data_IF_228752436219
#
_entry.id   IF_228752436219
#
_cell.length_a   1.000
_cell.length_b   1.000
_cell.length_c   1.000
_cell.angle_alpha   90.00
_cell.angle_beta   90.00
_cell.angle_gamma   90.00
#
_symmetry.space_group_name_H-M   'P 1'
#
loop_
_entity.id
_entity.type
_entity.pdbx_description
1 polymer ?
#
# COMPACT_ATOMS: atom_id res chain seq x y z
N UNK A 1 48.00 4.23 19.58
CA UNK A 1 47.52 4.79 21.09
C UNK A 1 45.82 4.41 20.73
N UNK A 2 45.38 3.19 21.20
CA UNK A 2 44.09 3.09 20.80
C UNK A 2 43.03 3.71 22.24
N UNK A 3 42.15 4.78 22.31
CA UNK A 3 41.33 5.02 23.45
C UNK A 3 40.41 3.42 23.88
N UNK A 4 40.50 3.32 25.29
CA UNK A 4 39.06 2.31 25.32
C UNK A 4 37.50 3.45 24.92
N UNK A 5 36.62 2.93 24.45
CA UNK A 5 35.60 2.86 24.76
C UNK A 5 34.92 3.41 25.95
N UNK A 6 33.75 4.12 26.14
CA UNK A 6 33.52 4.94 27.37
C UNK A 6 32.38 4.23 27.84
N UNK A 7 32.14 3.59 28.97
CA UNK A 7 30.78 3.25 29.35
C UNK A 7 29.42 3.32 29.06
N UNK A 8 29.50 4.71 28.63
CA UNK A 8 27.74 5.48 28.29
C UNK A 8 27.50 4.78 27.45
N UNK A 9 27.85 4.03 26.54
CA UNK A 9 27.29 3.31 25.21
C UNK A 9 26.34 2.06 25.60
N UNK A 10 27.18 1.40 26.24
CA UNK A 10 26.10 0.26 27.25
C UNK A 10 25.31 0.34 28.16
N UNK A 11 25.22 1.52 28.84
CA UNK A 11 23.60 1.88 29.73
C UNK A 11 22.82 2.04 28.83
N UNK A 12 23.11 3.27 27.81
CA UNK A 12 21.97 3.70 27.10
C UNK A 12 21.26 1.97 26.27
N UNK A 13 22.27 1.07 25.27
CA UNK A 13 21.58 -0.10 24.96
C UNK A 13 20.55 -0.66 25.82
N UNK A 14 21.44 -0.89 27.10
CA UNK A 14 20.31 -1.66 28.21
C UNK A 14 19.09 -1.20 28.22
N UNK A 15 19.04 0.32 28.20
CA UNK A 15 17.61 1.13 28.77
C UNK A 15 16.92 1.08 27.52
N UNK A 16 17.07 1.25 26.00
CA UNK A 16 16.47 1.19 25.03
C UNK A 16 15.52 -0.29 24.63
N UNK A 17 16.38 -1.39 25.27
CA UNK A 17 16.39 -2.71 25.30
C UNK A 17 15.15 -2.94 26.72
N UNK A 18 14.98 -2.87 27.34
CA UNK A 18 14.34 -2.89 28.79
C UNK A 18 12.95 -2.31 28.38
N UNK A 19 12.90 -0.66 27.99
CA UNK A 19 11.72 0.12 27.54
C UNK A 19 11.66 -1.05 26.59
N UNK A 20 11.87 -1.31 25.09
CA UNK A 20 11.16 -2.15 23.85
C UNK A 20 10.64 -3.52 24.93
N UNK A 21 11.44 -4.03 25.89
CA UNK A 21 10.58 -5.29 26.41
C UNK A 21 9.42 -5.05 27.10
N UNK A 22 9.79 -3.86 27.93
CA UNK A 22 8.53 -3.56 28.89
C UNK A 22 7.14 -3.34 27.90
N UNK A 23 7.59 -2.24 27.12
CA UNK A 23 6.24 -2.06 26.10
C UNK A 23 5.62 -3.06 25.56
N UNK A 24 6.68 -4.53 25.36
CA UNK A 24 5.99 -5.16 24.37
C UNK A 24 5.53 -6.26 25.74
N UNK A 25 5.68 -6.34 26.85
CA UNK A 25 4.70 -6.88 28.10
C UNK A 25 3.84 -6.22 28.59
N UNK A 26 3.84 -4.55 28.19
CA UNK A 26 1.89 -4.36 28.55
C UNK A 26 1.39 -4.31 27.46
N UNK A 27 1.71 -4.44 26.08
CA UNK A 27 0.88 -4.72 25.18
C UNK A 27 0.05 -5.93 25.44
N UNK A 28 1.32 -7.08 25.30
CA UNK A 28 0.85 -8.33 25.58
C UNK A 28 0.04 -8.81 26.89
N UNK A 29 0.16 -7.80 27.72
CA UNK A 29 -1.00 -7.58 29.10
C UNK A 29 -2.59 -7.26 28.81
N UNK A 30 -2.34 -5.86 27.69
CA UNK A 30 -3.96 -5.24 27.34
C UNK A 30 -4.62 -5.95 26.35
N UNK A 31 -3.82 -7.07 25.48
CA UNK A 31 -4.89 -7.92 24.78
C UNK A 31 -5.18 -9.00 25.32
N UNK A 32 -4.55 -9.55 26.72
CA UNK A 32 -4.58 -11.00 27.26
C UNK A 32 -6.39 -11.08 27.39
N UNK A 33 -6.72 -9.78 28.15
CA UNK A 33 -8.30 -9.82 28.70
C UNK A 33 -9.15 -10.21 27.74
N UNK A 34 -8.86 -9.52 26.34
CA UNK A 34 -9.94 -9.82 25.34
C UNK A 34 -9.65 -11.59 24.66
N UNK A 35 -8.86 -12.74 24.98
CA UNK A 35 -8.72 -13.76 24.89
C UNK A 35 -9.99 -14.52 25.32
N UNK A 36 -10.43 -14.21 26.49
CA UNK A 36 -11.49 -15.06 27.29
C UNK A 36 -12.86 -14.04 26.77
N UNK A 37 -12.89 -13.19 26.04
CA UNK A 37 -13.99 -12.09 25.62
C UNK A 37 -14.92 -12.51 25.12
N UNK A 38 -16.26 -12.92 25.42
CA UNK A 38 -16.84 -13.86 24.52
C UNK A 38 -17.90 -12.83 24.14
N UNK A 39 -17.57 -12.41 22.67
CA UNK A 39 -17.70 -10.95 21.61
C UNK A 39 -18.83 -11.82 21.13
N UNK A 40 -20.03 -12.98 21.04
CA UNK A 40 -20.56 -14.10 21.12
C UNK A 40 -21.96 -13.44 21.46
N UNK A 41 -21.93 -13.06 22.82
CA UNK A 41 -22.82 -12.89 23.84
C UNK A 41 -22.48 -11.38 24.57
N UNK A 42 -21.47 -11.02 24.50
CA UNK A 42 -21.03 -9.96 25.69
C UNK A 42 -21.14 -8.32 24.47
N UNK A 43 -22.44 -7.81 24.70
CA UNK A 43 -21.83 -6.26 23.87
C UNK A 43 -20.90 -5.78 24.77
N UNK A 44 -19.85 -5.16 23.79
CA UNK A 44 -19.17 -3.81 23.96
C UNK A 44 -19.35 -2.58 24.35
N UNK A 45 -19.15 -1.74 25.51
CA UNK A 45 -19.73 -0.56 25.71
C UNK A 45 -18.20 0.30 25.42
N UNK A 46 -18.50 1.82 25.27
CA UNK A 46 -17.52 2.38 24.58
C UNK A 46 -16.19 2.86 25.65
N UNK A 47 -16.61 2.61 27.20
CA UNK A 47 -15.68 2.85 28.03
C UNK A 47 -14.54 1.53 28.07
N UNK A 48 -14.88 0.04 27.29
CA UNK A 48 -14.46 -0.90 27.40
C UNK A 48 -13.47 -0.66 26.74
N UNK A 49 -13.45 0.04 25.41
CA UNK A 49 -12.25 0.25 24.29
C UNK A 49 -11.41 1.89 23.89
N UNK A 50 -12.28 2.48 25.56
CA UNK A 50 -11.57 4.21 24.81
C UNK A 50 -10.25 4.30 24.91
N UNK A 51 -9.22 3.70 25.81
CA UNK A 51 -7.87 3.14 25.75
C UNK A 51 -7.38 2.57 25.49
N UNK A 52 -7.77 1.91 24.55
CA UNK A 52 -7.29 0.54 23.86
C UNK A 52 -6.34 1.43 22.47
N UNK A 53 -5.15 1.34 22.13
CA UNK A 53 -4.28 1.85 20.84
C UNK A 53 -5.36 1.29 19.73
N UNK A 54 -4.78 2.25 18.83
CA UNK A 54 -5.03 1.91 16.90
C UNK A 54 -4.49 0.72 17.10
N UNK A 55 -3.49 0.01 16.99
CA UNK A 55 -2.92 -1.15 16.75
C UNK A 55 -3.84 -1.99 17.40
N UNK A 56 -4.10 -2.28 18.42
CA UNK A 56 -4.68 -2.81 19.68
C UNK A 56 -6.18 -3.09 18.73
N UNK A 57 -6.86 -2.08 18.98
CA UNK A 57 -8.57 -1.70 18.35
C UNK A 57 -8.10 -2.84 16.75
N UNK A 58 -7.38 -2.89 15.76
CA UNK A 58 -7.35 -3.45 14.98
C UNK A 58 -7.20 -4.96 15.29
N UNK A 59 -6.18 -5.43 16.03
CA UNK A 59 -6.26 -6.85 16.25
C UNK A 59 -7.64 -7.41 16.92
N UNK A 60 -7.85 -6.61 17.87
CA UNK A 60 -9.11 -6.85 18.60
C UNK A 60 -10.58 -7.08 17.55
N UNK A 61 -10.80 -6.58 16.47
CA UNK A 61 -11.16 -6.77 15.37
C UNK A 61 -11.38 -7.93 14.61
N UNK A 62 -9.82 -7.97 14.47
CA UNK A 62 -9.17 -9.41 13.63
C UNK A 62 -9.55 -10.46 14.98
N UNK A 63 -9.94 -10.29 16.10
CA UNK A 63 -10.76 -11.64 17.20
C UNK A 63 -11.79 -12.11 17.25
N UNK A 64 -12.61 -10.92 16.36
CA UNK A 64 -14.00 -10.86 16.65
C UNK A 64 -14.21 -11.68 15.47
N UNK A 65 -13.60 -11.18 14.26
CA UNK A 65 -13.41 -12.18 13.32
C UNK A 65 -12.48 -13.99 12.87
N UNK A 66 -11.80 -13.80 13.81
CA UNK A 66 -10.50 -15.11 13.91
C UNK A 66 -11.78 -15.91 14.93
N UNK A 67 -12.44 -15.43 15.34
CA UNK A 67 -13.19 -16.91 16.05
C UNK A 67 -14.53 -17.63 15.68
N UNK A 68 -14.33 -16.54 14.31
CA UNK A 68 -14.80 -18.16 12.87
C UNK A 68 -13.94 -18.26 12.03
N UNK A 69 -12.56 -18.32 12.40
CA UNK A 69 -11.74 -18.57 11.86
C UNK A 69 -11.07 -18.14 10.44
N UNK A 70 -11.93 -16.83 10.10
CA UNK A 70 -11.34 -15.83 8.95
C UNK A 70 -9.92 -16.18 8.90
N UNK A 71 -9.88 -16.15 7.28
CA UNK A 71 -8.08 -16.01 7.19
C UNK A 71 -7.75 -14.45 6.81
N UNK A 72 -7.31 -13.81 7.90
CA UNK A 72 -6.20 -12.74 7.40
C UNK A 72 -5.18 -13.11 6.49
N UNK A 73 -5.17 -11.73 5.39
CA UNK A 73 -3.78 -11.56 4.84
C UNK A 73 -3.08 -10.06 5.29
N UNK A 74 -3.45 -9.31 6.16
CA UNK A 74 -2.92 -8.76 7.14
C UNK A 74 -1.76 -9.35 7.75
N UNK A 75 -0.91 -9.00 7.94
CA UNK A 75 0.14 -9.99 8.39
C UNK A 75 0.44 -9.95 10.19
N UNK A 76 -0.10 -8.55 10.41
CA UNK A 76 0.04 -8.51 11.70
C UNK A 76 -1.13 -9.29 12.29
N UNK A 77 -2.16 -9.52 11.77
CA UNK A 77 -3.31 -9.89 11.95
C UNK A 77 -3.55 -11.53 12.32
N UNK A 78 -2.84 -11.56 11.20
CA UNK A 78 -2.34 -13.07 10.60
C UNK A 78 -1.28 -13.85 12.06
N UNK A 79 -0.46 -13.26 11.79
CA UNK A 79 0.95 -13.31 13.29
C UNK A 79 0.07 -13.71 14.77
N UNK A 80 -0.84 -12.97 14.77
CA UNK A 80 -1.20 -12.64 16.07
C UNK A 80 -2.02 -13.88 16.41
N UNK A 81 -3.06 -13.98 15.14
CA UNK A 81 -4.29 -14.86 15.34
C UNK A 81 -3.61 -16.65 15.28
N UNK A 82 -2.36 -16.86 14.01
CA UNK A 82 -1.98 -18.24 14.60
C UNK A 82 -1.38 -18.46 15.49
N UNK A 83 -0.58 -17.19 16.68
CA UNK A 83 -0.08 -17.91 17.93
C UNK A 83 -1.41 -18.38 18.84
N UNK A 84 -2.59 -18.02 18.58
CA UNK A 84 -3.94 -18.63 20.01
C UNK A 84 -4.55 -19.91 19.42
N UNK A 85 -4.05 -20.99 20.04
CA UNK A 85 -4.88 -22.02 20.30
C UNK A 85 -5.95 -22.14 20.15
N UNK A 86 -6.91 -20.94 20.16
CA UNK A 86 -8.08 -21.50 19.64
C UNK A 86 -8.72 -20.76 18.59
N UNK A 87 -7.50 -20.77 17.77
CA UNK A 87 -7.40 -20.00 16.41
C UNK A 87 -7.61 -21.09 15.57
N UNK A 88 -8.92 -21.30 14.39
CA UNK A 88 -8.75 -22.10 13.71
C UNK A 88 -8.96 -22.07 12.35
N UNK A 89 -8.30 -21.67 11.46
CA UNK A 89 -8.37 -21.16 10.03
C UNK A 89 -10.12 -21.77 9.41
N UNK A 90 -10.55 -20.90 8.76
CA UNK A 90 -11.70 -21.58 8.30
C UNK A 90 -11.88 -21.16 6.42
N UNK A 91 -11.75 -21.70 5.43
CA UNK A 91 -11.40 -20.36 4.16
C UNK A 91 -13.35 -20.25 3.63
N UNK A 92 -14.09 -20.98 4.54
CA UNK A 92 -15.57 -21.05 4.14
C UNK A 92 -16.14 -20.07 4.89
N UNK A 93 -15.09 -19.04 5.58
CA UNK A 93 -15.73 -18.03 6.38
C UNK A 93 -16.32 -16.85 5.44
N UNK A 94 -17.68 -16.33 6.16
CA UNK A 94 -18.61 -15.08 5.46
C UNK A 94 -19.06 -14.71 6.65
N UNK A 95 -19.60 -13.65 6.00
CA UNK A 95 -19.63 -12.77 7.05
C UNK A 95 -21.38 -12.49 7.48
N UNK A 96 -22.10 -13.90 6.73
CA UNK A 96 -23.28 -14.76 7.90
C UNK A 96 -23.17 -15.01 8.72
N UNK A 97 -22.25 -15.42 9.28
CA UNK A 97 -21.85 -16.15 10.25
C UNK A 97 -21.70 -15.34 11.39
N UNK A 98 -21.14 -14.26 11.63
CA UNK A 98 -21.21 -13.11 12.78
C UNK A 98 -23.20 -12.69 13.07
N UNK A 99 -22.92 -12.89 14.40
CA UNK A 99 -24.35 -12.84 14.83
C UNK A 99 -24.65 -10.87 14.61
N UNK A 100 -25.76 -11.08 15.69
CA UNK A 100 -26.39 -9.16 15.63
C UNK A 100 -24.96 -8.58 17.06
N UNK A 101 -24.75 -9.44 18.14
CA UNK A 101 -23.78 -8.65 19.10
C UNK A 101 -22.50 -8.57 18.91
N UNK A 102 -21.80 -9.01 17.66
CA UNK A 102 -20.57 -9.21 17.28
C UNK A 102 -20.71 -8.43 16.04
N UNK A 103 -21.94 -8.15 15.16
CA UNK A 103 -21.76 -6.78 14.29
C UNK A 103 -21.73 -5.50 14.80
N UNK A 104 -22.64 -5.50 16.33
CA UNK A 104 -22.32 -4.16 17.02
C UNK A 104 -21.14 -4.11 17.50
N UNK A 105 -20.59 -4.85 18.33
CA UNK A 105 -18.75 -4.84 18.54
C UNK A 105 -17.83 -4.53 17.74
N UNK A 106 -17.99 -5.25 16.37
CA UNK A 106 -17.25 -4.94 15.11
C UNK A 106 -17.23 -3.26 14.64
N UNK A 107 -18.90 -2.22 14.93
CA UNK A 107 -19.33 -1.15 14.62
C UNK A 107 -18.48 -0.66 15.65
N UNK A 108 -18.61 -0.52 17.04
CA UNK A 108 -17.81 0.15 18.06
C UNK A 108 -16.13 0.46 17.91
N UNK A 109 -15.70 -1.22 17.34
CA UNK A 109 -14.01 -1.16 17.87
C UNK A 109 -14.27 -0.16 16.30
N UNK A 110 -14.48 0.04 15.19
CA UNK A 110 -14.13 0.69 14.18
C UNK A 110 -14.53 2.24 14.06
N UNK A 111 -15.41 2.28 14.74
CA UNK A 111 -15.63 3.81 15.62
C UNK A 111 -14.60 4.05 16.41
N UNK A 112 -14.25 3.29 16.99
CA UNK A 112 -13.03 4.07 17.88
C UNK A 112 -11.90 4.33 17.22
N UNK A 113 -11.52 3.08 16.13
CA UNK A 113 -10.01 3.18 15.08
C UNK A 113 -10.35 4.55 14.24
N UNK A 114 -11.12 4.82 13.87
CA UNK A 114 -11.37 6.48 12.73
C UNK A 114 -11.26 7.09 13.44
N UNK A 115 -11.78 7.14 15.12
CA UNK A 115 -11.56 8.59 15.91
C UNK A 115 -10.24 8.81 16.25
N UNK A 116 -9.28 8.05 15.97
CA UNK A 116 -7.56 7.79 16.35
C UNK A 116 -7.06 8.54 15.26
N UNK A 117 -7.40 8.09 13.66
CA UNK A 117 -7.10 8.41 12.43
C UNK A 117 -6.79 9.92 12.83
N UNK A 118 -5.19 9.91 12.35
CA UNK A 118 -4.61 11.47 12.29
C UNK A 118 -5.44 12.32 11.17
N UNK A 119 -5.45 11.21 9.21
CA UNK A 119 -6.66 12.13 8.43
C UNK A 119 -7.37 10.40 8.46
N UNK A 120 -8.65 10.74 7.64
CA UNK A 120 -9.57 9.68 6.99
C UNK A 120 -9.13 8.51 6.51
N UNK A 121 -9.55 7.69 6.55
CA UNK A 121 -9.04 6.35 6.06
C UNK A 121 -10.33 5.95 4.97
N UNK A 122 -10.60 4.70 4.12
CA UNK A 122 -11.48 3.72 4.03
C UNK A 122 -11.78 3.23 5.03
N UNK A 123 -13.24 3.04 4.99
CA UNK A 123 -13.65 2.34 6.02
C UNK A 123 -14.00 3.07 7.34
N UNK A 124 -13.61 4.27 7.07
CA UNK A 124 -14.13 5.46 8.37
C UNK A 124 -15.35 6.02 8.62
N UNK A 125 -15.82 5.97 7.40
CA UNK A 125 -17.22 7.13 7.27
C UNK A 125 -17.98 6.66 7.88
N UNK A 126 -18.74 5.63 8.84
CA UNK A 126 -18.93 5.38 9.57
C UNK A 126 -19.37 6.16 10.97
N UNK A 127 -17.81 6.32 11.40
CA UNK A 127 -17.82 7.91 11.98
C UNK A 127 -17.95 8.94 12.17
N UNK A 128 -17.77 9.47 10.25
CA UNK A 128 -17.89 10.62 10.26
C UNK A 128 -20.03 11.14 9.58
N UNK A 129 -20.58 9.46 9.69
CA UNK A 129 -21.71 10.16 9.71
C UNK A 129 -22.59 11.05 10.86
N UNK A 130 -22.07 11.42 11.39
CA UNK A 130 -22.89 12.27 11.92
C UNK A 130 -21.98 13.48 12.58
N UNK A 131 -20.58 13.69 12.13
CA UNK A 131 -19.27 14.53 12.20
C UNK A 131 -19.13 15.30 10.90
N UNK A 132 -18.69 16.51 10.72
CA UNK A 132 -18.33 17.33 9.31
C UNK A 132 -17.23 17.00 9.63
N UNK A 133 -16.38 16.35 7.90
CA UNK A 133 -15.19 16.42 7.45
C UNK A 133 -14.44 17.96 7.00
N UNK A 134 -13.57 17.78 7.86
CA UNK A 134 -12.38 19.24 7.69
C UNK A 134 -11.40 18.63 6.69
N UNK A 135 -11.31 20.40 5.85
CA UNK A 135 -9.90 20.08 5.16
C UNK A 135 -8.68 19.24 5.66
N UNK A 136 -8.61 19.45 6.34
CA UNK A 136 -7.40 18.81 7.73
C UNK A 136 -7.22 17.19 7.75
N UNK A 137 -8.61 16.66 8.14
CA UNK A 137 -8.99 15.50 8.21
C UNK A 137 -9.06 14.89 6.59
N UNK A 138 -8.69 15.17 5.55
CA UNK A 138 -9.59 14.69 4.53
C UNK A 138 -7.94 14.47 4.01
N UNK A 139 -6.81 14.70 4.71
CA UNK A 139 -5.70 14.65 3.63
C UNK A 139 -5.83 14.45 2.41
N UNK A 140 -4.39 13.35 2.16
CA UNK A 140 -3.86 13.53 0.92
C UNK A 140 -4.65 11.79 0.39
N UNK A 141 -5.35 11.82 -0.71
CA UNK A 141 -5.56 10.37 -1.24
C UNK A 141 -5.13 10.24 -2.76
N UNK A 142 -5.27 8.57 -3.06
CA UNK A 142 -5.16 8.67 -4.35
C UNK A 142 -6.42 8.59 -5.01
N UNK A 143 -6.51 7.96 -6.05
CA UNK A 143 -7.84 8.34 -7.18
C UNK A 143 -8.68 7.07 -6.69
N UNK A 144 -8.08 5.69 -6.39
CA UNK A 144 -8.64 4.48 -5.42
C UNK A 144 -9.41 4.95 -4.16
N UNK A 145 -8.72 5.28 -3.42
CA UNK A 145 -9.53 5.98 -1.95
C UNK A 145 -10.62 7.08 -2.28
N UNK A 146 -10.38 8.13 -2.75
CA UNK A 146 -11.15 9.17 -2.68
C UNK A 146 -12.26 8.38 -3.44
N UNK A 147 -12.43 7.70 -4.65
CA UNK A 147 -13.66 6.98 -4.93
C UNK A 147 -14.02 5.81 -3.86
N UNK A 148 -13.55 5.21 -2.62
CA UNK A 148 -13.58 4.17 -1.64
C UNK A 148 -14.48 5.00 -0.63
N UNK A 149 -13.76 5.96 0.17
CA UNK A 149 -14.42 7.47 0.30
C UNK A 149 -15.53 8.04 0.72
N UNK A 150 -15.74 8.29 -1.03
CA UNK A 150 -16.88 8.91 -1.50
C UNK A 150 -18.06 7.87 -1.32
N UNK A 151 -17.78 6.73 -2.01
CA UNK A 151 -18.69 6.31 -2.09
C UNK A 151 -19.12 4.65 -0.60
N UNK A 152 -18.52 4.78 0.37
CA UNK A 152 -18.91 4.63 1.41
C UNK A 152 -19.52 5.17 2.14
N UNK A 153 -19.79 6.67 1.96
CA UNK A 153 -20.89 7.71 2.39
C UNK A 153 -22.26 6.65 1.63
N UNK A 154 -22.51 6.62 0.82
CA UNK A 154 -23.31 5.44 -0.19
C UNK A 154 -23.96 4.49 0.23
N UNK A 155 -22.99 3.77 0.19
CA UNK A 155 -22.45 2.13 0.64
C UNK A 155 -22.99 1.52 2.21
N UNK A 156 -22.96 2.95 3.25
CA UNK A 156 -23.78 3.05 4.05
C UNK A 156 -25.77 2.46 3.96
N UNK A 157 -26.15 3.19 3.35
CA UNK A 157 -27.27 2.99 3.07
C UNK A 157 -27.92 2.17 1.66
N UNK A 158 -26.84 1.37 1.44
CA UNK A 158 -27.19 0.15 0.18
C UNK A 158 -26.98 0.10 -0.97
N UNK A 159 -26.59 1.62 -1.46
CA UNK A 159 -26.37 1.92 -3.16
C UNK A 159 -25.12 0.99 -3.03
N UNK A 160 -25.69 0.20 -4.58
CA UNK A 160 -24.65 -0.59 -5.49
C UNK A 160 -23.78 0.27 -6.43
N UNK A 161 -22.66 -0.91 -6.82
CA UNK A 161 -21.72 0.62 -7.92
C UNK A 161 -21.36 -0.95 -8.93
N UNK A 162 -21.10 -0.03 -10.11
CA UNK A 162 -20.79 -0.42 -11.04
C UNK A 162 -19.66 -1.31 -11.50
N UNK A 163 -18.79 -0.33 -11.19
CA UNK A 163 -17.15 -0.95 -11.03
C UNK A 163 -17.19 -2.28 -10.07
N UNK A 164 -16.76 -3.20 -10.95
CA UNK A 164 -16.05 -4.55 -10.42
C UNK A 164 -15.55 -4.96 -8.86
N UNK A 165 -14.93 -4.09 -8.98
CA UNK A 165 -13.61 -3.64 -7.91
C UNK A 165 -14.35 -3.56 -6.49
N UNK A 166 -15.05 -1.85 -7.03
CA UNK A 166 -15.54 -1.27 -6.00
C UNK A 166 -16.99 -2.08 -5.14
N UNK A 167 -17.33 -2.49 -5.87
CA UNK A 167 -18.83 -3.09 -5.65
C UNK A 167 -18.64 -4.86 -5.04
N UNK A 168 -17.09 -5.53 -5.33
CA UNK A 168 -16.47 -6.70 -4.60
C UNK A 168 -16.26 -6.02 -2.97
N UNK A 169 -15.46 -4.75 -3.29
CA UNK A 169 -14.91 -4.06 -2.11
C UNK A 169 -15.92 -4.44 -0.99
N UNK A 170 -17.15 -3.66 -1.24
CA UNK A 170 -18.30 -2.92 -0.12
C UNK A 170 -18.92 -4.53 -0.14
N UNK A 171 -18.72 -5.79 -0.92
CA UNK A 171 -19.30 -6.95 -0.98
C UNK A 171 -19.31 -7.42 0.43
N UNK A 172 -17.46 -7.64 0.33
CA UNK A 172 -16.72 -7.84 1.93
C UNK A 172 -17.02 -7.08 3.07
N UNK A 173 -17.86 -6.35 3.17
CA UNK A 173 -17.55 -5.64 4.05
C UNK A 173 -18.80 -6.08 5.26
N UNK A 174 -18.95 -6.75 6.48
CA UNK A 174 -20.01 -7.27 7.32
C UNK A 174 -20.88 -6.15 7.46
N UNK A 175 -20.96 -5.13 7.22
CA UNK A 175 -21.70 -3.87 7.67
C UNK A 175 -22.75 -3.30 6.13
N UNK A 176 -22.11 -4.05 4.95
CA UNK A 176 -23.09 -3.38 4.08
C UNK A 176 -24.11 -4.49 3.41
N UNK A 177 -24.97 -3.90 3.15
CA UNK A 177 -26.22 -4.25 2.92
C UNK A 177 -27.14 -3.78 1.85
N UNK A 178 -26.94 -4.00 0.40
CA UNK A 178 -27.26 -3.70 -1.04
C UNK A 178 -29.34 -3.19 -0.62
N UNK A 179 -29.69 -2.27 -1.01
CA UNK A 179 -30.94 -1.96 -1.37
C UNK A 179 -31.36 -2.75 -2.56
N UNK A 180 -32.14 -2.54 -2.90
CA UNK A 180 -33.13 -3.18 -3.55
C UNK A 180 -33.31 -1.62 -4.76
N UNK A 181 -33.58 -0.58 -4.31
CA UNK A 181 -33.84 0.67 -4.23
C UNK A 181 -32.66 1.92 -3.73
N UNK A 182 -31.76 2.56 -4.22
CA UNK A 182 -30.98 3.27 -3.31
C UNK A 182 -31.69 4.77 -3.42
N UNK A 183 -32.04 5.73 -2.87
CA UNK A 183 -32.39 7.10 -3.19
C UNK A 183 -31.00 7.66 -2.15
N UNK A 184 -31.02 9.06 -2.47
CA UNK A 184 -29.88 10.13 -1.94
C UNK A 184 -30.50 11.10 -1.24
N UNK A 185 -31.97 10.80 -0.89
CA UNK A 185 -32.57 11.51 -0.42
C UNK A 185 -32.38 10.88 1.45
N UNK A 186 -31.91 10.09 1.23
CA UNK A 186 -31.52 8.84 2.71
C UNK A 186 -30.28 9.63 3.56
N UNK A 187 -29.78 10.34 2.62
CA UNK A 187 -28.53 11.05 3.10
C UNK A 187 -28.74 11.95 3.92
N UNK A 188 -28.50 12.06 5.00
CA UNK A 188 -28.44 13.44 6.02
C UNK A 188 -27.80 14.68 5.77
N UNK A 189 -27.71 15.56 6.01
CA UNK A 189 -27.27 17.18 5.67
C UNK A 189 -25.48 16.84 6.43
N UNK A 190 -25.21 16.16 6.92
CA UNK A 190 -23.47 16.11 7.32
C UNK A 190 -23.42 15.22 6.39
N UNK A 191 -23.66 14.21 5.75
CA UNK A 191 -23.36 13.16 4.84
C UNK A 191 -23.14 14.00 3.46
N UNK A 192 -23.91 14.77 3.42
CA UNK A 192 -23.83 15.66 2.03
C UNK A 192 -22.62 16.88 1.98
N UNK A 193 -22.69 17.41 3.20
CA UNK A 193 -21.60 18.18 3.21
C UNK A 193 -20.58 17.30 3.16
N UNK A 194 -19.98 15.96 3.58
CA UNK A 194 -19.17 15.71 3.97
C UNK A 194 -18.58 15.48 2.14
N UNK A 195 -19.66 14.88 1.33
CA UNK A 195 -19.65 14.45 0.03
C UNK A 195 -18.99 15.55 -0.60
N UNK A 196 -19.67 16.73 -0.44
CA UNK A 196 -18.81 18.21 -0.94
C UNK A 196 -17.74 18.24 -0.50
N UNK A 197 -16.85 17.98 0.57
CA UNK A 197 -16.14 18.01 1.10
C UNK A 197 -15.06 17.18 0.68
N UNK A 198 -15.23 16.24 0.33
CA UNK A 198 -14.60 15.18 -0.34
C UNK A 198 -14.34 15.86 -1.95
N UNK A 199 -15.49 15.75 -2.50
CA UNK A 199 -15.65 16.35 -3.99
C UNK A 199 -14.95 17.14 -4.33
N UNK A 200 -14.48 18.36 -3.30
CA UNK A 200 -13.44 20.05 -3.44
C UNK A 200 -12.18 18.78 -3.07
N UNK A 201 -12.06 18.39 -1.99
CA UNK A 201 -10.24 18.02 -2.18
C UNK A 201 -9.76 16.81 -3.11
N UNK A 202 -10.90 16.18 -3.55
CA UNK A 202 -10.60 15.62 -4.98
C UNK A 202 -10.21 16.50 -6.32
N UNK A 203 -11.14 17.21 -6.07
CA UNK A 203 -10.62 18.13 -7.80
C UNK A 203 -9.57 18.84 -7.54
N UNK A 204 -8.68 18.89 -6.33
CA UNK A 204 -7.26 19.93 -5.78
C UNK A 204 -6.34 18.68 -6.05
N UNK A 205 -6.62 17.01 -5.63
CA UNK A 205 -5.83 16.15 -5.81
C UNK A 205 -4.99 16.04 -7.03
N UNK A 206 -3.77 15.59 -6.95
CA UNK A 206 -3.12 14.66 -8.45
C UNK A 206 -3.97 13.85 -9.21
N UNK A 207 -4.09 13.96 -10.45
CA UNK A 207 -4.82 12.82 -11.40
C UNK A 207 -4.59 12.12 -11.50
N UNK A 208 -3.96 10.96 -10.41
CA UNK A 208 -3.61 9.24 -10.55
C UNK A 208 -4.63 8.45 -9.96
N UNK A 209 -5.07 7.70 -10.79
CA UNK A 209 -6.26 6.44 -10.21
C UNK A 209 -5.16 5.79 -8.71
N UNK A 210 -4.37 5.13 -8.76
CA UNK A 210 -3.39 4.71 -7.58
C UNK A 210 -1.97 5.09 -7.22
N UNK A 211 -1.69 4.84 -6.00
CA UNK A 211 -0.64 5.65 -5.36
C UNK A 211 -0.19 4.59 -4.61
N UNK A 212 1.11 4.37 -4.16
CA UNK A 212 1.83 3.13 -3.46
C UNK A 212 1.07 3.53 -2.03
N UNK A 213 0.65 1.81 -1.02
CA UNK A 213 -0.06 1.54 -0.08
C UNK A 213 -1.37 1.60 -1.01
N UNK A 214 -1.88 1.48 -2.20
CA UNK A 214 -3.04 0.96 -2.55
C UNK A 214 -3.13 -0.78 -2.22
N UNK A 215 -2.21 -0.69 -2.56
CA UNK A 215 -2.87 -2.56 -3.52
C UNK A 215 -3.47 -3.14 -1.62
N UNK A 216 -3.70 -2.56 -0.76
CA UNK A 216 -4.28 -2.96 0.50
C UNK A 216 -5.93 -2.82 -0.35
N UNK A 217 -6.43 -2.20 -1.31
CA UNK A 217 -7.65 -2.40 -1.34
C UNK A 217 -8.38 -3.04 -2.32
N UNK A 218 -6.91 -3.98 -3.37
CA UNK A 218 -6.81 -5.03 -4.25
C UNK A 218 -6.64 -5.87 -3.62
N UNK A 219 -6.32 -6.57 -2.68
CA UNK A 219 -6.53 -7.72 -2.37
C UNK A 219 -7.51 -8.57 -2.62
N UNK A 220 -7.42 -9.84 -3.46
CA UNK A 220 -8.01 -10.43 -4.13
C UNK A 220 -9.58 -9.52 -5.51
N UNK A 221 -8.79 -8.31 -5.75
CA UNK A 221 -9.04 -7.85 -6.62
C UNK A 221 -8.32 -7.12 -7.82
N UNK A 222 -8.38 -7.39 -9.23
CA UNK A 222 -7.69 -7.08 -10.33
C UNK A 222 -7.13 -4.99 -10.41
N UNK A 223 -6.79 -4.88 -10.85
CA UNK A 223 -5.95 -3.63 -11.55
C UNK A 223 -5.96 -4.19 -12.61
N UNK A 224 -6.74 -2.60 -13.23
CA UNK A 224 -6.56 -2.78 -14.82
C UNK A 224 -5.28 -1.55 -15.53
N UNK A 225 -4.36 -1.61 -16.18
CA UNK A 225 -3.69 -1.12 -17.36
C UNK A 225 -3.81 0.03 -16.85
N UNK A 226 -4.65 0.60 -17.07
CA UNK A 226 -5.55 2.01 -16.83
C UNK A 226 -5.46 3.02 -15.72
N UNK A 227 -5.69 2.09 -14.84
CA UNK A 227 -5.29 2.99 -13.19
C UNK A 227 -4.11 3.07 -12.89
N UNK A 228 -2.88 2.61 -13.60
CA UNK A 228 -1.40 2.78 -13.60
C UNK A 228 -0.65 4.47 -14.05
N UNK A 229 -2.12 4.63 -14.96
CA UNK A 229 -1.49 5.82 -15.85
C UNK A 229 -1.22 6.75 -14.94
N UNK A 230 -0.40 7.74 -15.38
CA UNK A 230 0.10 8.73 -14.66
C UNK A 230 1.20 8.44 -13.67
N UNK A 231 1.60 7.20 -13.12
CA UNK A 231 2.24 6.95 -12.39
C UNK A 231 3.76 7.04 -12.39
N UNK A 232 4.73 7.77 -11.82
CA UNK A 232 6.10 7.45 -11.73
C UNK A 232 6.76 6.04 -12.24
N UNK A 233 8.06 5.91 -12.63
CA UNK A 233 8.44 4.42 -13.11
C UNK A 233 8.83 3.66 -11.84
N UNK A 234 9.38 5.22 -10.36
CA UNK A 234 9.62 4.75 -9.03
C UNK A 234 8.00 4.39 -7.76
N UNK A 235 6.91 4.86 -8.36
CA UNK A 235 5.71 4.64 -7.76
C UNK A 235 5.24 3.19 -8.32
N UNK A 236 5.41 2.85 -9.50
CA UNK A 236 5.46 1.78 -9.80
C UNK A 236 6.03 0.28 -9.53
N UNK A 237 7.05 1.06 -9.18
CA UNK A 237 8.46 -0.36 -8.80
C UNK A 237 7.74 -0.58 -6.89
N UNK A 238 7.05 0.87 -6.65
CA UNK A 238 7.00 0.58 -5.52
C UNK A 238 5.80 -0.16 -4.93
N UNK A 239 4.16 -0.17 -6.04
CA UNK A 239 3.03 -0.68 -6.17
C UNK A 239 3.63 -2.43 -6.11
N UNK A 240 4.46 -2.34 -7.33
CA UNK A 240 4.54 -3.99 -7.41
C UNK A 240 5.28 -4.69 -5.94
N UNK A 241 6.45 -4.40 -5.68
CA UNK A 241 6.53 -4.43 -4.42
C UNK A 241 5.96 -4.68 -3.38
N UNK A 242 4.82 -3.63 -3.11
CA UNK A 242 3.88 -3.35 -2.23
C UNK A 242 3.39 -4.63 -2.25
N UNK A 243 2.43 -5.77 -2.97
CA UNK A 243 2.01 -6.67 -3.19
C UNK A 243 2.73 -7.76 -2.19
N UNK A 244 4.32 -7.98 -2.80
CA UNK A 244 4.96 -8.42 -2.29
C UNK A 244 5.40 -8.34 -0.33
N UNK A 245 5.78 -7.28 -0.40
CA UNK A 245 5.42 -7.02 1.02
C UNK A 245 4.49 -6.79 2.19
N UNK A 246 2.99 -7.24 1.55
CA UNK A 246 1.95 -7.27 2.38
C UNK A 246 2.02 -8.83 2.51
N UNK A 247 2.98 -9.42 1.69
CA UNK A 247 2.62 -11.19 2.46
C UNK A 247 4.11 -11.10 2.90
N UNK A 248 4.81 -10.34 3.89
CA UNK A 248 6.03 -10.29 4.20
C UNK A 248 7.71 -10.50 3.41
N UNK A 249 7.64 -10.29 2.29
CA UNK A 249 8.93 -10.51 1.24
C UNK A 249 10.03 -9.46 2.35
N UNK A 250 10.77 -9.69 2.56
CA UNK A 250 11.89 -9.30 2.60
C UNK A 250 12.65 -8.60 1.23
N UNK A 251 13.16 -7.80 1.63
CA UNK A 251 14.18 -6.93 0.29
C UNK A 251 15.17 -6.77 0.74
N UNK A 252 15.98 -7.28 -0.68
CA UNK A 252 17.62 -7.06 -0.33
C UNK A 252 18.01 -5.21 -0.29
N UNK A 253 17.18 -4.92 -0.92
CA UNK A 253 18.01 -3.51 -1.50
C UNK A 253 17.11 -2.64 -0.93
N UNK A 254 18.52 -2.28 0.08
CA UNK A 254 18.26 -0.99 1.45
C UNK A 254 17.36 0.19 1.55
N UNK A 255 17.11 0.67 0.36
CA UNK A 255 15.83 1.65 -0.17
C UNK A 255 14.54 1.44 -0.05
N UNK A 256 14.75 -0.25 -0.41
CA UNK A 256 13.49 -0.37 -0.51
C UNK A 256 13.10 -1.55 1.00
N UNK A 257 13.75 -1.37 1.36
CA UNK A 257 13.80 -2.05 2.74
C UNK A 257 13.17 -1.33 4.05
N UNK A 258 13.93 0.12 3.75
CA UNK A 258 13.69 0.39 4.35
C UNK A 258 12.10 1.84 4.44
N UNK A 259 11.72 1.76 3.25
CA UNK A 259 10.65 2.54 2.61
C UNK A 259 9.45 1.28 3.37
N UNK A 260 9.78 0.03 3.47
CA UNK A 260 8.55 -1.00 3.78
C UNK A 260 8.69 -0.81 5.23
N UNK A 261 9.83 -0.83 5.97
CA UNK A 261 10.03 -0.77 7.27
C UNK A 261 9.61 -0.01 8.18
N UNK A 262 9.55 1.85 7.38
CA UNK A 262 8.70 2.77 7.86
C UNK A 262 7.02 2.88 7.37
N UNK A 263 6.44 1.33 6.83
CA UNK A 263 5.48 1.42 7.12
C UNK A 263 4.42 0.61 7.89
N UNK A 264 3.55 1.35 8.58
CA UNK A 264 3.12 0.72 10.25
C UNK A 264 2.70 -1.02 9.82
N UNK A 265 1.92 -1.33 8.67
CA UNK A 265 1.58 -2.29 8.30
C UNK A 265 2.24 -3.38 7.93
N UNK A 266 3.52 -3.00 7.66
CA UNK A 266 4.23 -4.10 6.89
C UNK A 266 4.99 -5.65 8.28
N UNK A 267 5.04 -6.32 7.66
CA UNK A 267 5.53 -7.31 9.04
C UNK A 267 6.63 -8.41 8.06
N UNK A 268 7.82 -8.15 8.35
CA UNK A 268 8.76 -9.09 7.16
C UNK A 268 8.98 -10.44 7.76
N UNK A 269 8.54 -11.68 7.01
CA UNK A 269 8.64 -13.12 7.42
C UNK A 269 9.81 -13.68 6.64
N UNK A 270 10.69 -14.29 7.73
CA UNK A 270 11.57 -15.65 7.21
C UNK A 270 11.24 -16.63 6.30
N UNK A 271 10.00 -17.38 6.50
CA UNK A 271 9.15 -18.07 5.65
C UNK A 271 8.33 -17.83 4.17
N UNK A 272 8.72 -16.17 3.93
CA UNK A 272 8.20 -15.71 2.49
C UNK A 272 8.37 -16.60 1.27
N UNK A 273 7.42 -17.19 0.86
CA UNK A 273 7.68 -18.15 -0.56
C UNK A 273 7.08 -16.77 -1.11
N UNK A 274 7.40 -17.04 -2.92
CA UNK A 274 6.59 -16.30 -3.67
C UNK A 274 4.87 -17.27 -4.27
N UNK A 275 5.03 -18.67 -3.62
CA UNK A 275 3.61 -18.88 -3.87
C UNK A 275 2.97 -18.63 -3.03
N UNK A 276 2.91 -17.75 -1.57
CA UNK A 276 2.07 -17.44 -0.84
C UNK A 276 1.22 -16.08 -1.44
N UNK A 277 1.81 -15.95 -2.50
CA UNK A 277 0.68 -15.12 -3.64
C UNK A 277 -0.66 -15.74 -3.96
N UNK A 278 -1.84 -14.85 -4.07
CA UNK A 278 -3.05 -15.07 -4.41
C UNK A 278 -3.03 -15.11 -5.90
N UNK A 279 -4.30 -15.39 -6.63
CA UNK A 279 -3.58 -15.55 -8.14
C UNK A 279 -4.08 -14.18 -8.60
N UNK A 280 -5.06 -13.46 -7.85
CA UNK A 280 -5.27 -12.03 -8.35
C UNK A 280 -4.13 -11.26 -7.88
N UNK A 281 -3.08 -11.69 -7.01
CA UNK A 281 -1.66 -10.53 -7.05
C UNK A 281 -0.83 -10.99 -7.62
N UNK A 282 -0.50 -12.19 -8.02
CA UNK A 282 0.34 -12.66 -9.36
C UNK A 282 -0.47 -11.69 -10.53
N UNK A 283 -1.35 -11.41 -10.57
CA UNK A 283 -2.20 -10.81 -12.22
C UNK A 283 -2.05 -9.59 -12.12
N UNK A 284 -1.86 -9.17 -10.51
CA UNK A 284 -1.38 -7.47 -9.96
C UNK A 284 -0.04 -7.59 -10.77
N UNK A 285 0.93 -8.66 -10.04
CA UNK A 285 2.29 -7.56 -10.49
C UNK A 285 2.45 -7.99 -12.09
N UNK A 286 1.80 -9.03 -12.34
CA UNK A 286 1.88 -9.28 -13.85
C UNK A 286 1.63 -8.04 -14.75
N UNK A 287 0.64 -7.49 -14.09
CA UNK A 287 0.09 -5.98 -15.06
C UNK A 287 1.03 -4.86 -14.73
N UNK A 288 1.58 -4.57 -13.70
CA UNK A 288 2.45 -3.78 -13.31
C UNK A 288 3.65 -3.74 -14.08
N UNK A 289 4.38 -4.84 -14.21
CA UNK A 289 5.38 -5.29 -14.69
C UNK A 289 5.47 -5.04 -16.19
N UNK A 290 3.90 -5.72 -17.00
CA UNK A 290 3.42 -5.76 -18.27
C UNK A 290 2.93 -3.78 -18.66
N UNK A 291 3.35 -2.64 -17.61
CA UNK A 291 3.23 -1.85 -17.79
C UNK A 291 4.40 -1.01 -18.02
N UNK A 292 5.19 -1.58 -17.31
CA UNK A 292 6.93 -0.71 -17.02
C UNK A 292 7.80 -1.23 -18.33
N UNK A 293 7.42 -2.63 -18.72
CA UNK A 293 7.60 -3.05 -20.11
C UNK A 293 7.58 -2.30 -21.08
N UNK A 294 6.35 -1.68 -21.13
CA UNK A 294 5.45 -0.79 -21.88
C UNK A 294 5.93 0.40 -22.16
N UNK A 295 6.41 1.00 -21.28
CA UNK A 295 7.25 2.39 -21.32
C UNK A 295 8.38 2.14 -21.53
N UNK A 296 9.53 1.13 -21.26
CA UNK A 296 10.65 0.73 -21.86
C UNK A 296 10.82 0.47 -23.32
N UNK A 297 10.42 -0.42 -23.90
CA UNK A 297 9.60 -0.43 -25.21
C UNK A 297 8.93 0.70 -26.03
N UNK A 298 8.27 1.38 -25.17
CA UNK A 298 7.88 2.76 -26.14
C UNK A 298 9.04 3.61 -25.73
N UNK A 299 10.21 3.56 -25.43
CA UNK A 299 11.42 4.55 -24.59
C UNK A 299 11.49 5.51 -25.87
N UNK A 300 11.77 4.95 -27.28
CA UNK A 300 12.26 5.20 -28.41
C UNK A 300 11.27 5.70 -29.02
N UNK A 301 10.45 5.44 -29.09
CA UNK A 301 8.75 6.18 -29.77
C UNK A 301 7.61 7.15 -29.26
N UNK A 302 8.26 7.48 -28.17
CA UNK A 302 7.09 8.10 -27.08
C UNK A 302 8.22 8.90 -26.17
N UNK A 303 7.47 10.42 -26.08
CA UNK A 303 8.38 11.15 -25.16
C UNK A 303 8.34 11.01 -23.92
N UNK A 304 9.17 11.21 -23.38
CA UNK A 304 8.96 10.73 -21.93
C UNK A 304 8.79 11.99 -21.13
N UNK A 305 8.18 12.04 -20.13
CA UNK A 305 7.59 13.24 -19.26
C UNK A 305 8.56 13.06 -17.83
N UNK A 306 8.35 14.40 -17.50
CA UNK A 306 9.72 14.66 -16.33
C UNK A 306 8.53 13.52 -14.99
N UNK A 307 7.50 13.67 -15.12
CA UNK A 307 6.74 12.86 -14.05
C UNK A 307 6.76 11.47 -14.07
N UNK A 308 7.51 11.08 -14.79
CA UNK A 308 7.35 9.43 -15.61
C UNK A 308 8.99 9.02 -14.64
N UNK A 309 9.83 10.02 -14.30
CA UNK A 309 10.88 10.00 -14.05
C UNK A 309 11.18 10.38 -12.25
N UNK A 310 10.23 10.79 -12.08
CA UNK A 310 9.94 10.96 -10.36
C UNK A 310 10.10 10.26 -9.21
N UNK A 311 11.03 10.55 -8.60
CA UNK A 311 11.63 9.56 -7.44
C UNK A 311 12.63 8.44 -7.68
N UNK A 312 12.80 8.42 -9.37
CA UNK A 312 13.73 7.63 -10.02
C UNK A 312 15.10 7.58 -9.48
N UNK A 313 15.77 7.19 -8.79
CA UNK A 313 17.66 7.25 -8.49
C UNK A 313 18.43 7.80 -9.59
N UNK A 314 19.56 8.11 -9.89
CA UNK A 314 20.40 8.46 -11.11
C UNK A 314 21.35 7.21 -11.40
N UNK A 315 21.54 5.69 -10.55
CA UNK A 315 21.67 4.78 -11.28
C UNK A 315 20.46 4.38 -12.26
N UNK A 316 19.59 4.62 -12.37
CA UNK A 316 18.43 3.94 -12.83
C UNK A 316 17.76 4.53 -13.85
N UNK A 317 18.04 5.67 -13.85
CA UNK A 317 18.14 6.93 -15.11
C UNK A 317 18.76 6.76 -15.86
N UNK A 318 20.05 6.77 -15.53
CA UNK A 318 21.43 6.04 -16.38
C UNK A 318 20.79 5.07 -17.62
N UNK A 319 20.50 4.21 -16.56
CA UNK A 319 20.22 3.05 -17.38
C UNK A 319 19.15 3.05 -18.31
N UNK A 320 17.99 3.74 -18.43
CA UNK A 320 16.91 4.12 -19.10
C UNK A 320 17.26 5.15 -20.22
N UNK A 321 18.54 5.83 -19.44
CA UNK A 321 19.32 6.92 -20.74
C UNK A 321 19.98 5.66 -21.80
N UNK A 322 20.72 4.66 -20.89
CA UNK A 322 21.51 4.24 -21.94
C UNK A 322 20.48 3.09 -22.80
N UNK A 323 19.35 2.87 -21.80
CA UNK A 323 18.56 1.72 -23.01
C UNK A 323 18.23 2.37 -24.23
N UNK A 324 18.38 3.41 -24.62
CA UNK A 324 17.68 4.57 -25.58
C UNK A 324 19.20 4.08 -26.67
N UNK A 325 20.43 4.49 -26.70
CA UNK A 325 21.36 3.91 -27.16
C UNK A 325 21.35 2.52 -27.58
N UNK A 326 21.48 1.64 -26.63
CA UNK A 326 21.51 -0.02 -26.72
C UNK A 326 20.26 -0.37 -27.60
N UNK A 327 18.95 0.13 -27.16
CA UNK A 327 17.77 -0.42 -28.54
C UNK A 327 18.52 -0.07 -29.89
N UNK A 328 19.20 0.41 -30.47
CA UNK A 328 19.98 1.03 -31.65
C UNK A 328 21.35 0.57 -31.77
N UNK A 329 21.48 -0.42 -30.98
CA UNK A 329 22.68 -1.24 -30.82
C UNK A 329 24.35 -0.61 -30.35
N UNK A 330 23.97 0.40 -29.65
CA UNK A 330 25.64 1.12 -29.52
C UNK A 330 26.14 0.07 -28.27
N UNK A 331 27.45 -0.27 -29.10
CA UNK A 331 28.32 -1.18 -28.00
C UNK A 331 29.37 0.05 -27.89
N UNK A 332 28.80 -0.59 -25.96
CA UNK A 332 29.56 0.28 -24.94
C UNK A 332 31.11 -0.03 -24.46
N UNK A 333 31.90 0.11 -25.40
CA UNK A 333 32.99 0.20 -25.10
C UNK A 333 33.72 0.93 -24.24
N UNK A 334 33.46 1.86 -23.56
CA UNK A 334 33.88 2.72 -22.37
C UNK A 334 33.18 2.47 -21.12
N UNK A 335 32.26 1.79 -20.96
CA UNK A 335 31.49 1.21 -19.98
C UNK A 335 31.04 0.05 -19.79
N UNK A 336 32.58 -0.53 -19.97
CA UNK A 336 31.52 -2.86 -19.86
C UNK A 336 30.81 -3.01 -19.16
N UNK A 337 30.36 -2.62 -18.59
CA UNK A 337 29.01 -3.14 -16.91
C UNK A 337 28.16 -2.76 -17.91
N UNK A 338 27.65 -1.45 -18.56
CA UNK A 338 26.57 -1.39 -19.98
C UNK A 338 26.42 -2.54 -20.48
N UNK A 339 27.76 -2.79 -21.38
CA UNK A 339 27.25 -3.63 -22.22
C UNK A 339 27.11 -5.12 -21.62
N UNK A 340 27.93 -5.47 -20.54
CA UNK A 340 26.98 -6.48 -20.06
C UNK A 340 25.80 -6.63 -19.68
N UNK A 341 25.42 -5.61 -19.08
CA UNK A 341 23.93 -5.57 -18.72
C UNK A 341 23.54 -5.86 -19.78
N UNK A 342 23.42 -4.58 -20.70
CA UNK A 342 22.17 -4.63 -22.47
C UNK A 342 22.23 -6.53 -22.92
N UNK A 343 23.66 -7.42 -22.94
CA UNK A 343 23.76 -8.68 -23.76
C UNK A 343 22.68 -9.49 -22.81
N UNK A 344 22.14 -8.78 -21.68
CA UNK A 344 21.54 -9.87 -20.79
C UNK A 344 20.15 -9.65 -21.49
N UNK A 345 19.99 -8.64 -21.96
CA UNK A 345 18.48 -8.74 -22.64
C UNK A 345 18.19 -9.43 -24.23
N UNK A 346 17.08 -10.19 -24.33
CA UNK A 346 17.10 -10.84 -26.14
C UNK A 346 16.98 -9.63 -26.81
N UNK A 347 16.30 -8.67 -26.56
CA UNK A 347 16.41 -7.43 -27.63
C UNK A 347 17.63 -6.69 -28.10
N UNK A 348 18.88 -6.83 -27.06
CA UNK A 348 20.09 -6.62 -27.66
C UNK A 348 20.89 -6.88 -29.31
N UNK A 349 21.03 -5.84 -29.54
CA UNK A 349 21.59 -6.06 -31.14
C UNK A 349 23.05 -5.40 -31.35
N UNK A 350 24.21 -5.71 -30.93
CA UNK A 350 25.06 -4.74 -31.08
C UNK A 350 24.92 -4.48 -32.70
N UNK A 351 25.52 -3.45 -32.85
CA UNK A 351 25.96 -2.79 -34.17
C UNK A 351 26.84 -1.79 -33.98
N UNK A 352 28.32 -2.29 -34.59
CA UNK A 352 29.64 -1.44 -34.39
C UNK A 352 29.23 -0.23 -35.16
N UNK A 353 28.65 -0.17 -36.11
CA UNK A 353 28.23 0.93 -37.23
C UNK A 353 27.10 1.76 -36.55
N UNK A 354 27.00 1.95 -35.23
CA UNK A 354 26.08 3.08 -34.87
C UNK A 354 26.58 3.80 -34.15
N UNK A 355 25.97 5.31 -34.68
CA UNK A 355 26.47 6.92 -34.58
C UNK A 355 25.36 7.71 -33.61
N UNK A 356 25.25 8.18 -33.15
CA UNK A 356 24.22 9.27 -32.35
C UNK A 356 23.34 10.04 -33.96
N UNK A 357 23.90 10.00 -35.01
CA UNK A 357 23.29 10.56 -35.59
C UNK A 357 22.05 10.11 -36.33
N UNK A 358 22.52 8.41 -36.12
CA UNK A 358 21.05 7.72 -36.24
C UNK A 358 19.97 7.66 -35.65
N UNK A 359 19.77 8.58 -34.39
CA UNK A 359 18.90 8.52 -33.37
C UNK A 359 17.38 9.13 -33.67
N UNK A 360 16.73 9.45 -33.20
CA UNK A 360 15.20 9.86 -34.06
C UNK A 360 15.47 11.00 -33.38
N UNK A 361 14.11 11.94 -33.28
CA UNK A 361 13.82 13.42 -32.43
C UNK A 361 13.54 13.07 -31.60
N UNK A 362 12.51 11.90 -31.27
CA UNK A 362 12.18 11.61 -30.41
C UNK A 362 13.33 11.16 -29.09
N UNK A 363 14.21 10.05 -29.65
CA UNK A 363 14.95 9.44 -28.77
C UNK A 363 16.35 10.88 -28.30
N UNK A 364 16.76 11.60 -29.26
CA UNK A 364 17.22 12.90 -29.00
C UNK A 364 16.60 13.43 -27.51
N UNK A 365 14.91 13.80 -27.41
CA UNK A 365 14.18 14.51 -26.37
C UNK A 365 14.62 13.89 -25.29
N UNK A 366 14.19 12.27 -25.09
CA UNK A 366 14.23 11.67 -23.98
C UNK A 366 15.24 11.67 -23.52
N UNK A 367 16.72 11.31 -24.09
CA UNK A 367 18.02 11.31 -23.54
C UNK A 367 18.41 12.86 -23.30
N UNK A 368 18.13 13.73 -23.66
CA UNK A 368 18.40 15.12 -23.13
C UNK A 368 16.83 15.44 -21.96
N UNK A 369 15.68 14.74 -21.59
CA UNK A 369 14.69 15.03 -20.72
C UNK A 369 15.58 14.29 -19.53
N UNK A 370 16.01 13.14 -19.66
CA UNK A 370 16.99 11.99 -18.63
C UNK A 370 18.02 12.85 -17.98
N UNK A 371 18.71 12.70 -18.99
CA UNK A 371 20.17 14.24 -18.60
C UNK A 371 19.75 15.31 -17.74
N UNK A 372 19.13 15.76 -18.01
CA UNK A 372 18.01 16.89 -17.12
C UNK A 372 17.60 16.68 -16.15
N UNK A 373 17.50 15.61 -16.04
CA UNK A 373 17.02 15.02 -14.48
C UNK A 373 17.87 14.16 -13.38
N UNK A 374 18.79 13.61 -14.40
CA UNK A 374 20.11 13.20 -13.49
C UNK A 374 20.68 13.93 -13.32
N UNK A 375 21.05 15.65 -13.13
CA UNK A 375 21.46 16.60 -12.46
C UNK A 375 20.99 16.67 -11.34
N UNK A 376 19.86 16.09 -11.24
CA UNK A 376 18.98 16.26 -9.64
C UNK A 376 18.79 15.40 -8.85
N UNK A 377 18.54 14.03 -9.53
CA UNK A 377 18.92 13.11 -9.10
C UNK A 377 19.69 12.18 -7.91
N UNK A 378 18.87 11.99 -7.19
CA UNK A 378 20.08 11.56 -5.81
C UNK A 378 20.12 9.93 -6.33
N UNK A 379 21.47 9.70 -5.61
CA UNK A 379 21.80 8.29 -5.38
C UNK A 379 21.07 6.98 -4.79
N UNK A 380 20.72 5.69 -4.54
CA UNK A 380 20.47 4.69 -3.71
C UNK A 380 21.15 4.48 -3.08
N UNK A 381 22.46 5.03 -2.99
CA UNK A 381 23.26 4.64 -1.87
C UNK A 381 23.39 5.98 -0.84
N UNK A 382 23.11 7.46 -0.99
CA UNK A 382 22.73 8.40 -0.90
C UNK A 382 21.59 8.30 0.54
N UNK A 383 20.58 7.74 0.02
CA UNK A 383 19.16 6.92 1.00
C UNK A 383 19.99 6.50 2.47
N UNK A 384 21.07 5.84 2.34
CA UNK A 384 21.64 4.91 3.01
C UNK A 384 22.43 5.25 4.09
N UNK A 385 23.03 6.72 3.97
CA UNK A 385 23.99 7.08 5.00
C UNK A 385 23.21 8.34 5.93
N UNK A 386 22.25 8.43 5.53
CA UNK A 386 20.91 9.83 6.64
C UNK A 386 20.49 9.05 7.37
#
# INVERSE_FOLDING_TARGET
MRYPPTPLSRTLLVLVFLVATAISIAAQDSMQRWQSFDFGKTALKPADIAGVPSGDLTLLRGIVFGRHGRVFKDAAIKVYLEAQGWYKPNPEFNNSMLNNIERRNLDLIRIAEASKHATVQPGDMRYWQTRPLTARKLGAHSGAEWLVLRSEVEAIHGKRFNEPWLQQYFNERYWYKPADRYDSKQLSAIEKKNLEAIALAQKKARKVALAPGDMALFEDKLISPQMLHGLSLHELRLLRNEVYARHGRQFQAPWLSQYFFNQEWYQPSETFKDEDLSGSDKQNVETIVGYENKIHDDIGRKPITRNLLEGLFIEDAGKMRQEIYARRGKVFTKEPWFQTYFESFPWYKANPEFTDAQLSAVEKRNIATITAYEKKAVSAWSVIEG
#
